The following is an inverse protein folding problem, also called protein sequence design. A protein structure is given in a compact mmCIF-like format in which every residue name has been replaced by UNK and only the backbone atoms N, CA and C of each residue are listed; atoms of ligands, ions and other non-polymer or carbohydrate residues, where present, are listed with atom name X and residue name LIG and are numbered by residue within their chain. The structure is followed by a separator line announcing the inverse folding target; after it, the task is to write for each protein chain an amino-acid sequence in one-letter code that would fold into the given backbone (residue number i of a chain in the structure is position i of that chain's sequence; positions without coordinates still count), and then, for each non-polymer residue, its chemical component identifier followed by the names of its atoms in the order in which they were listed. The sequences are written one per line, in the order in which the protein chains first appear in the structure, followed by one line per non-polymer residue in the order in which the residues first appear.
data_IF_077057352152
#
_entry.id   IF_077057352152
#
_cell.length_a   1.000
_cell.length_b   1.000
_cell.length_c   1.000
_cell.angle_alpha   90.00
_cell.angle_beta   90.00
_cell.angle_gamma   90.00
#
_symmetry.space_group_name_H-M   'P 1'
#
loop_
_entity.id
_entity.type
_entity.pdbx_description
1 polymer ?
#
# COMPACT_ATOMS: atom_id res chain seq x y z
N UNK A 1 -9.01 -47.43 0.60
CA UNK A 1 -9.77 -46.83 1.09
C UNK A 1 -9.43 -45.19 0.17
N UNK A 2 -10.68 -45.25 -0.50
CA UNK A 2 -10.57 -43.10 -0.92
C UNK A 2 -11.15 -42.70 0.32
N UNK A 3 -10.38 -41.78 0.77
CA UNK A 3 -10.78 -40.89 1.96
C UNK A 3 -12.18 -39.81 1.30
N UNK A 4 -13.17 -39.85 1.10
CA UNK A 4 -13.72 -38.46 1.11
C UNK A 4 -13.54 -37.69 1.25
N UNK A 5 -13.19 -36.31 0.52
CA UNK A 5 -12.52 -35.32 0.77
C UNK A 5 -13.07 -34.53 1.51
N UNK A 6 -12.70 -34.53 2.73
CA UNK A 6 -13.24 -33.51 3.58
C UNK A 6 -13.43 -32.10 2.97
N UNK A 7 -14.54 -31.47 3.60
CA UNK A 7 -15.20 -29.95 2.75
C UNK A 7 -14.35 -29.07 3.00
N UNK A 8 -13.31 -28.29 1.87
CA UNK A 8 -12.96 -27.03 2.41
C UNK A 8 -13.42 -26.21 3.52
N UNK A 9 -12.40 -25.55 4.37
CA UNK A 9 -12.95 -24.33 4.94
C UNK A 9 -13.01 -23.33 4.23
N UNK A 10 -14.06 -22.44 3.74
CA UNK A 10 -14.14 -21.03 3.14
C UNK A 10 -14.48 -19.82 4.33
N UNK A 11 -14.24 -18.77 4.10
CA UNK A 11 -14.20 -17.60 4.69
C UNK A 11 -14.62 -16.22 4.09
N UNK A 12 -15.09 -15.11 4.50
CA UNK A 12 -15.13 -13.93 3.55
C UNK A 12 -15.08 -13.04 4.42
N UNK A 13 -14.67 -11.99 4.35
CA UNK A 13 -14.79 -10.75 5.19
C UNK A 13 -14.46 -9.52 4.52
N UNK A 14 -15.28 -8.31 4.96
CA UNK A 14 -14.86 -7.24 3.61
C UNK A 14 -14.70 -6.35 5.13
N UNK A 15 -14.21 -5.05 4.68
CA UNK A 15 -14.51 -3.46 5.33
C UNK A 15 -14.48 -2.04 4.36
N UNK A 16 -15.24 -1.38 4.63
CA UNK A 16 -15.85 -0.47 3.71
C UNK A 16 -14.15 0.54 3.68
N UNK A 17 -14.07 1.39 3.24
CA UNK A 17 -13.28 2.86 2.87
C UNK A 17 -14.24 3.54 2.38
N UNK A 18 -14.85 4.55 3.06
CA UNK A 18 -16.09 5.75 2.45
C UNK A 18 -14.88 7.04 2.39
N UNK A 19 -13.81 6.94 2.19
CA UNK A 19 -13.33 8.16 1.46
C UNK A 19 -12.24 7.98 1.24
N UNK A 20 -12.15 6.41 0.05
CA UNK A 20 -10.95 6.32 -0.81
C UNK A 20 -11.57 5.56 -2.08
N UNK A 21 -11.95 6.19 -3.49
CA UNK A 21 -12.14 5.14 -4.34
C UNK A 21 -11.34 3.84 -4.42
N UNK A 22 -12.13 3.21 -5.17
CA UNK A 22 -11.46 2.09 -5.57
C UNK A 22 -10.06 2.13 -6.33
N UNK A 23 -10.14 2.63 -7.49
CA UNK A 23 -8.66 3.41 -8.43
C UNK A 23 -7.77 3.68 -7.38
N UNK A 24 -7.67 4.47 -6.40
CA UNK A 24 -6.82 4.86 -4.95
C UNK A 24 -6.44 3.80 -4.17
N UNK A 25 -7.06 2.74 -3.86
CA UNK A 25 -6.81 1.75 -3.16
C UNK A 25 -5.95 0.25 -3.45
N UNK A 26 -6.76 0.32 -5.26
CA UNK A 26 -6.17 -1.24 -5.97
C UNK A 26 -4.59 -1.08 -6.30
N UNK A 27 -4.05 0.16 -6.75
CA UNK A 27 -2.47 0.10 -6.99
C UNK A 27 -1.39 -0.24 -5.96
N UNK A 28 -2.12 -0.12 -4.17
CA UNK A 28 -1.93 0.08 -2.75
C UNK A 28 -2.14 -1.88 -2.75
N UNK A 29 -3.01 -1.93 -3.19
CA UNK A 29 -3.10 -4.04 -2.41
C UNK A 29 -2.46 -4.41 -4.21
N UNK A 30 -2.24 -3.96 -4.79
CA UNK A 30 -1.52 -4.57 -6.14
C UNK A 30 -0.08 -4.58 -5.64
N UNK A 31 0.54 -3.78 -4.97
CA UNK A 31 1.81 -3.73 -3.94
C UNK A 31 2.02 -5.03 -3.43
N UNK A 32 1.88 -6.08 -4.38
CA UNK A 32 2.07 -7.38 -3.74
C UNK A 32 3.25 -7.43 -2.72
N UNK A 33 4.45 -7.41 -2.83
CA UNK A 33 5.19 -7.86 -2.32
C UNK A 33 5.15 -6.74 -0.84
N UNK A 34 4.32 -5.33 -0.93
CA UNK A 34 4.82 -4.37 0.25
C UNK A 34 4.00 -4.69 1.09
N UNK A 35 2.62 -5.66 1.22
CA UNK A 35 1.45 -5.68 2.05
C UNK A 35 1.94 -4.97 3.40
N UNK A 36 2.81 -5.48 4.17
CA UNK A 36 3.01 -5.16 5.76
C UNK A 36 3.20 -3.41 6.24
N UNK A 37 3.04 -2.71 4.78
CA UNK A 37 2.89 -1.31 5.24
C UNK A 37 1.52 -1.10 5.53
N UNK A 38 0.54 -1.85 4.98
CA UNK A 38 -0.97 -1.60 5.18
C UNK A 38 -1.24 -2.69 6.47
N UNK A 39 -0.68 -3.90 6.25
CA UNK A 39 -1.22 -4.81 7.22
C UNK A 39 -0.40 -4.93 8.16
N UNK A 40 -0.77 -4.55 9.40
CA UNK A 40 -0.52 -4.56 11.27
C UNK A 40 0.17 -5.96 11.32
N UNK A 41 -0.69 -6.69 11.45
CA UNK A 41 -0.25 -8.28 11.82
C UNK A 41 0.74 -8.57 10.74
N UNK A 42 1.83 -8.25 10.15
CA UNK A 42 2.69 -8.48 8.96
C UNK A 42 4.11 -7.93 9.72
N UNK A 43 4.97 -8.17 10.33
CA UNK A 43 6.03 -7.85 11.07
C UNK A 43 6.85 -7.38 9.69
N UNK A 44 7.22 -7.94 8.35
CA UNK A 44 7.74 -8.33 7.56
C UNK A 44 7.12 -9.09 6.70
N UNK A 45 7.44 -8.46 4.72
CA UNK A 45 6.63 -9.14 3.75
C UNK A 45 7.41 -8.09 2.14
N UNK A 46 8.09 -9.24 2.05
CA UNK A 46 8.90 -8.95 0.78
C UNK A 46 8.52 -10.05 -0.25
N UNK A 47 9.27 -9.44 -1.57
CA UNK A 47 9.36 -10.56 -2.32
C UNK A 47 10.78 -11.36 -2.34
N UNK A 48 10.68 -12.72 -2.55
CA UNK A 48 11.25 -13.95 -2.74
C UNK A 48 11.76 -14.36 -4.35
N UNK A 49 10.62 -14.06 -4.99
CA UNK A 49 10.58 -14.63 -6.50
C UNK A 49 9.83 -13.57 -7.57
N UNK A 50 10.51 -13.65 -8.86
CA UNK A 50 9.53 -12.91 -9.85
C UNK A 50 9.27 -11.58 -9.83
N UNK A 51 8.81 -10.94 -10.72
CA UNK A 51 8.13 -9.54 -10.72
C UNK A 51 6.83 -8.89 -9.58
N UNK A 52 7.21 -7.87 -8.88
CA UNK A 52 6.05 -7.56 -8.07
C UNK A 52 4.72 -6.92 -8.71
N UNK A 53 3.59 -7.83 -8.44
CA UNK A 53 2.04 -7.77 -8.81
C UNK A 53 2.26 -8.12 -10.42
N UNK A 54 2.88 -9.37 -10.76
CA UNK A 54 2.86 -9.95 -11.95
C UNK A 54 2.18 -11.25 -11.33
N UNK A 55 1.47 -12.22 -12.30
CA UNK A 55 1.41 -13.65 -12.24
C UNK A 55 2.47 -14.19 -11.58
N UNK A 56 2.69 -15.14 -10.87
CA UNK A 56 4.14 -16.17 -10.84
C UNK A 56 5.23 -15.48 -9.51
N UNK A 57 4.99 -14.08 -9.17
CA UNK A 57 5.63 -13.75 -8.41
C UNK A 57 5.31 -14.24 -7.30
N UNK A 58 6.20 -14.64 -5.64
CA UNK A 58 6.18 -14.99 -4.59
C UNK A 58 6.78 -14.14 -3.54
N UNK A 59 6.08 -13.79 -2.48
CA UNK A 59 6.52 -13.31 -1.36
C UNK A 59 6.30 -14.06 0.06
N UNK A 60 7.18 -13.22 0.65
CA UNK A 60 7.70 -14.12 2.11
C UNK A 60 6.94 -13.00 3.14
N UNK A 61 5.93 -13.82 4.13
CA UNK A 61 5.39 -13.21 4.95
C UNK A 61 5.54 -13.38 6.29
N UNK A 62 6.07 -12.55 7.08
CA UNK A 62 6.27 -13.01 8.35
C UNK A 62 5.31 -12.11 9.72
N UNK A 63 4.54 -12.85 10.64
CA UNK A 63 3.66 -12.26 11.73
C UNK A 63 3.56 -13.29 12.87
N UNK A 64 2.63 -12.47 13.56
CA UNK A 64 2.25 -12.65 14.84
C UNK A 64 0.39 -13.14 15.13
N UNK A 65 -0.09 -12.73 13.85
CA UNK A 65 -2.03 -13.06 13.97
C UNK A 65 -2.37 -14.59 14.14
N UNK A 66 -1.54 -15.50 13.52
CA UNK A 66 -2.45 -17.16 13.75
C UNK A 66 -0.90 -17.85 13.84
N UNK A 67 -1.28 -18.39 15.10
CA UNK A 67 -0.30 -19.51 15.73
C UNK A 67 0.28 -20.51 14.86
N UNK A 68 2.02 -19.98 15.24
CA UNK A 68 3.16 -21.27 14.60
C UNK A 68 3.07 -22.88 14.86
N UNK A 69 2.57 -23.33 14.06
CA UNK A 69 2.78 -24.87 14.69
C UNK A 69 4.11 -25.27 15.06
N UNK A 70 5.49 -24.90 14.86
CA UNK A 70 6.58 -25.21 14.86
C UNK A 70 6.75 -25.24 16.73
N UNK A 71 6.54 -26.33 17.57
CA UNK A 71 6.75 -26.47 19.30
C UNK A 71 8.45 -26.32 19.15
N UNK A 72 9.40 -25.70 18.71
CA UNK A 72 10.70 -26.12 18.39
C UNK A 72 11.37 -24.52 19.05
N UNK A 73 10.78 -24.04 20.49
CA UNK A 73 11.24 -23.12 20.97
C UNK A 73 11.93 -23.53 22.54
N UNK A 74 13.18 -22.65 22.74
CA UNK A 74 13.55 -22.87 24.20
C UNK A 74 12.39 -22.01 24.86
N UNK A 75 11.64 -22.01 25.41
CA UNK A 75 10.64 -21.56 26.55
C UNK A 75 10.34 -20.14 27.02
N UNK A 76 11.06 -18.90 25.53
CA UNK A 76 11.08 -17.82 26.46
C UNK A 76 10.51 -16.67 24.61
N UNK A 77 10.42 -17.37 24.00
CA UNK A 77 9.28 -16.58 23.01
C UNK A 77 8.45 -17.74 21.97
N UNK A 78 7.54 -17.08 21.65
CA UNK A 78 6.12 -17.93 20.34
C UNK A 78 6.85 -17.52 18.94
N UNK A 79 6.97 -18.68 18.19
CA UNK A 79 7.46 -18.68 17.63
C UNK A 79 7.02 -17.49 16.39
N UNK A 80 7.43 -16.80 15.60
CA UNK A 80 7.39 -15.82 14.61
C UNK A 80 6.23 -16.99 13.61
N UNK A 81 5.20 -16.65 12.98
CA UNK A 81 4.51 -17.51 12.30
C UNK A 81 4.78 -17.05 10.04
N UNK A 82 5.10 -17.42 9.46
CA UNK A 82 5.00 -17.15 8.14
C UNK A 82 5.09 -17.90 7.25
N UNK A 83 4.95 -17.45 6.18
CA UNK A 83 4.07 -18.11 4.77
C UNK A 83 4.69 -17.67 3.67
N UNK A 84 5.01 -18.28 2.71
CA UNK A 84 5.66 -17.60 1.10
C UNK A 84 4.44 -18.20 0.28
N UNK A 85 4.10 -16.91 0.14
CA UNK A 85 2.89 -16.80 -0.91
C UNK A 85 3.21 -16.28 -2.67
N UNK A 86 2.29 -16.95 -3.20
CA UNK A 86 2.54 -17.07 -5.18
C UNK A 86 1.23 -16.53 -5.08
N UNK A 87 1.44 -15.16 -6.17
CA UNK A 87 0.38 -14.56 -6.96
C UNK A 87 0.13 -15.05 -8.29
N UNK A 88 -0.91 -15.90 -8.20
CA UNK A 88 -1.83 -16.92 -9.08
C UNK A 88 -2.11 -16.12 -10.55
N UNK A 89 -3.23 -14.56 -10.05
CA UNK A 89 -3.84 -14.01 -10.92
C UNK A 89 -4.05 -12.67 -10.16
N UNK A 90 -3.87 -11.72 -11.43
CA UNK A 90 -4.40 -10.22 -11.22
C UNK A 90 -5.20 -9.77 -12.33
N UNK A 91 -6.34 -8.86 -11.73
CA UNK A 91 -6.99 -8.50 -12.87
C UNK A 91 -7.32 -6.85 -12.07
N UNK A 92 -6.59 -5.98 -13.46
CA UNK A 92 -6.78 -4.77 -13.10
C UNK A 92 -8.34 -4.01 -13.10
N UNK A 93 -8.92 -4.61 -14.31
CA UNK A 93 -10.61 -4.02 -14.16
C UNK A 93 -11.04 -4.61 -13.40
N UNK A 94 -11.44 -6.32 -12.65
CA UNK A 94 -12.19 -6.09 -11.45
C UNK A 94 -11.59 -6.18 -10.27
N UNK A 95 -10.55 -5.12 -10.13
CA UNK A 95 -9.62 -4.74 -9.11
C UNK A 95 -9.12 -5.71 -8.47
N UNK A 96 -8.87 -7.23 -8.45
CA UNK A 96 -8.79 -8.48 -8.13
C UNK A 96 -7.33 -8.99 -8.20
N UNK A 97 -6.88 -9.70 -7.12
CA UNK A 97 -5.75 -10.77 -7.00
C UNK A 97 -5.94 -12.04 -6.12
N UNK A 98 -5.84 -13.09 -6.50
CA UNK A 98 -5.78 -14.29 -5.94
C UNK A 98 -4.29 -14.73 -6.06
N UNK A 99 -4.06 -14.83 -4.51
CA UNK A 99 -2.38 -16.10 -4.31
C UNK A 99 -2.71 -17.30 -3.16
N UNK A 100 -1.73 -18.06 -3.47
CA UNK A 100 -1.77 -19.20 -3.05
C UNK A 100 -0.69 -19.51 -2.45
N UNK A 101 -0.78 -19.84 -0.82
CA UNK A 101 0.36 -20.32 0.05
C UNK A 101 1.27 -21.72 -0.20
N UNK A 102 2.20 -21.47 -0.47
CA UNK A 102 3.29 -22.16 -1.48
C UNK A 102 3.84 -23.30 -0.42
N UNK A 103 4.30 -22.42 0.99
CA UNK A 103 5.01 -23.09 1.94
C UNK A 103 5.08 -22.04 3.69
N UNK A 104 4.63 -22.50 4.57
CA UNK A 104 4.59 -22.29 6.22
C UNK A 104 4.85 -23.13 6.93
N UNK A 105 5.27 -22.51 8.11
CA UNK A 105 5.14 -23.08 9.29
C UNK A 105 3.72 -22.89 10.19
N UNK A 106 2.43 -22.51 9.65
CA UNK A 106 1.10 -22.68 10.38
C UNK A 106 0.36 -23.30 10.54
N UNK A 107 0.80 -24.12 9.10
CA UNK A 107 0.39 -26.13 9.14
C UNK A 107 -0.43 -25.41 7.70
N UNK A 108 -0.99 -24.80 7.17
CA UNK A 108 -1.56 -24.80 5.89
C UNK A 108 -1.38 -25.73 4.96
N UNK A 109 -2.04 -26.59 4.52
CA UNK A 109 -1.92 -27.97 3.71
C UNK A 109 -2.18 -27.55 2.22
N UNK A 110 -3.13 -26.69 1.84
CA UNK A 110 -3.61 -26.12 0.65
C UNK A 110 -4.10 -24.81 1.55
N UNK A 111 -3.65 -23.29 0.37
CA UNK A 111 -4.63 -22.17 1.17
C UNK A 111 -4.88 -21.41 -0.56
N UNK A 112 -5.68 -20.95 -0.72
CA UNK A 112 -5.95 -20.30 -1.76
C UNK A 112 -6.66 -19.11 -1.35
N UNK A 113 -6.40 -17.90 -1.76
CA UNK A 113 -7.21 -16.82 -1.51
C UNK A 113 -7.35 -15.47 -2.51
N UNK A 114 -8.26 -14.60 -2.14
CA UNK A 114 -8.61 -13.46 -3.34
C UNK A 114 -9.35 -12.31 -2.61
N UNK A 115 -8.37 -11.16 -3.27
CA UNK A 115 -8.46 -10.42 -2.91
C UNK A 115 -9.07 -9.18 -3.80
N UNK A 116 -10.42 -8.37 -3.52
CA UNK A 116 -10.80 -7.47 -4.54
C UNK A 116 -11.27 -6.36 -3.75
N UNK A 117 -11.41 -5.22 -4.75
CA UNK A 117 -11.88 -4.15 -4.39
C UNK A 117 -13.14 -3.55 -5.27
N UNK A 118 -13.95 -2.87 -4.60
CA UNK A 118 -15.61 -3.28 -5.15
C UNK A 118 -15.85 -1.79 -5.06
N UNK A 119 -15.68 -0.82 -6.16
CA UNK A 119 -16.34 0.61 -5.91
C UNK A 119 -17.52 0.90 -5.23
N UNK A 120 -18.28 1.79 -4.54
CA UNK A 120 -19.05 1.90 -4.41
C UNK A 120 -19.99 3.24 -4.62
N UNK A 121 -21.50 3.18 -4.45
CA UNK A 121 -22.29 4.64 -5.52
C UNK A 121 -22.06 4.29 -7.30
N UNK A 122 -23.34 4.83 -7.99
CA UNK A 122 -23.26 4.51 -9.21
C UNK A 122 -22.21 5.09 -9.68
N UNK A 123 -20.89 6.28 -9.51
CA UNK A 123 -20.03 6.50 -10.33
C UNK A 123 -18.08 6.63 -9.37
N UNK A 124 -18.97 5.24 -7.86
CA UNK A 124 -17.67 5.49 -7.04
C UNK A 124 -17.12 6.56 -6.16
N UNK A 125 -18.22 7.49 -5.95
CA UNK A 125 -17.95 8.57 -5.03
C UNK A 125 -18.36 8.18 -3.37
N UNK A 126 -18.56 7.34 -3.45
CA UNK A 126 -19.21 6.24 -2.07
C UNK A 126 -18.20 5.90 -1.38
N UNK A 127 -17.14 5.94 -1.93
CA UNK A 127 -15.52 5.00 -1.47
C UNK A 127 -15.74 3.49 -2.37
N UNK A 128 -14.77 2.81 -1.62
CA UNK A 128 -15.04 0.97 -1.67
C UNK A 128 -15.42 0.66 -0.72
N UNK A 129 -15.14 -1.05 -0.86
CA UNK A 129 -15.09 -1.96 0.30
C UNK A 129 -14.39 -2.97 -0.46
N UNK A 130 -13.05 -3.01 0.32
CA UNK A 130 -12.18 -4.64 0.57
C UNK A 130 -13.02 -5.92 0.59
N UNK A 131 -13.05 -7.11 -0.41
CA UNK A 131 -13.42 -7.99 -0.29
C UNK A 131 -12.06 -8.91 0.03
N UNK A 132 -12.09 -9.56 0.84
CA UNK A 132 -10.65 -10.60 1.10
C UNK A 132 -11.69 -12.52 1.60
N UNK A 133 -11.47 -12.99 0.49
CA UNK A 133 -11.71 -14.69 0.79
C UNK A 133 -10.79 -15.22 0.76
N UNK A 134 -11.09 -16.57 1.08
CA UNK A 134 -10.35 -17.50 1.39
C UNK A 134 -10.77 -18.77 1.34
N UNK A 135 -10.12 -20.07 0.68
CA UNK A 135 -10.49 -21.34 0.95
C UNK A 135 -8.97 -22.45 1.78
N UNK A 136 -9.46 -23.08 2.31
CA UNK A 136 -8.25 -24.00 3.22
C UNK A 136 -8.57 -24.96 3.40
N UNK A 137 -8.29 -26.15 3.85
CA UNK A 137 -7.95 -27.47 4.18
C UNK A 137 -8.25 -27.27 5.32
N UNK A 138 -8.74 -27.60 6.71
CA UNK A 138 -9.35 -27.96 8.02
C UNK A 138 -7.76 -28.01 8.31
N UNK A 139 -7.25 -26.86 9.70
CA UNK A 139 -6.13 -26.54 9.81
C UNK A 139 -6.16 -27.54 11.71
N UNK A 140 -5.79 -28.39 12.26
CA UNK A 140 -5.53 -29.19 13.71
C UNK A 140 -5.08 -27.90 14.51
N UNK A 141 -5.75 -28.05 15.20
CA UNK A 141 -6.03 -26.83 16.40
C UNK A 141 -6.21 -25.36 15.80
N UNK A 142 -6.56 -25.13 14.78
CA UNK A 142 -7.48 -23.92 14.68
C UNK A 142 -9.15 -24.53 14.54
N UNK A 143 -9.91 -22.99 14.84
CA UNK A 143 -11.20 -23.07 13.96
C UNK A 143 -11.50 -22.08 12.96
N UNK A 144 -11.91 -22.56 12.32
CA UNK A 144 -13.17 -21.28 11.22
C UNK A 144 -13.28 -20.35 11.75
N UNK A 145 -14.41 -19.94 12.20
CA UNK A 145 -14.72 -18.75 13.27
C UNK A 145 -13.30 -18.43 13.78
N UNK A 146 -12.58 -18.47 14.13
CA UNK A 146 -11.32 -17.71 15.00
C UNK A 146 -10.38 -17.21 13.73
N UNK A 147 -10.39 -17.84 13.23
CA UNK A 147 -9.77 -17.55 11.77
C UNK A 147 -10.46 -16.86 10.71
N UNK A 148 -11.30 -16.87 10.44
CA UNK A 148 -12.42 -15.36 9.88
C UNK A 148 -12.23 -14.32 10.80
N UNK A 149 -12.42 -14.59 11.79
CA UNK A 149 -12.16 -13.32 13.15
C UNK A 149 -10.87 -12.60 12.51
N UNK A 150 -9.80 -12.88 12.93
CA UNK A 150 -8.65 -12.67 13.05
C UNK A 150 -8.53 -11.83 11.66
N UNK A 151 -8.90 -12.46 10.48
CA UNK A 151 -8.80 -11.88 9.23
C UNK A 151 -9.82 -10.18 9.23
N UNK A 152 -11.18 -10.80 10.17
CA UNK A 152 -11.89 -9.49 10.05
C UNK A 152 -10.92 -8.38 10.52
N UNK A 153 -10.59 -8.76 11.62
CA UNK A 153 -9.94 -7.48 12.43
C UNK A 153 -8.28 -6.97 11.28
N UNK A 154 -7.74 -7.77 11.30
CA UNK A 154 -6.64 -7.21 10.48
C UNK A 154 -6.81 -6.97 9.04
N UNK A 155 -8.03 -6.70 8.74
CA UNK A 155 -8.67 -6.35 7.01
C UNK A 155 -8.92 -4.72 8.01
N UNK A 156 -9.71 -4.79 9.10
CA UNK A 156 -10.81 -3.52 9.33
C UNK A 156 -9.39 -2.79 9.68
N UNK A 157 -7.81 -3.21 10.03
CA UNK A 157 -7.21 -2.21 10.47
C UNK A 157 -6.51 -1.73 9.70
N UNK A 158 -6.02 -2.06 8.63
CA UNK A 158 -5.63 -2.46 6.77
C UNK A 158 -6.36 -1.07 6.39
N UNK A 159 -7.55 -0.84 6.14
CA UNK A 159 -8.96 -0.48 5.42
C UNK A 159 -8.81 1.06 6.24
N UNK A 160 -8.41 1.43 7.41
CA UNK A 160 -8.00 2.68 8.07
C UNK A 160 -6.63 3.02 7.88
N UNK A 161 -5.69 2.35 7.55
CA UNK A 161 -4.48 2.79 7.27
C UNK A 161 -4.17 3.05 5.78
N UNK A 162 -5.02 2.19 4.95
CA UNK A 162 -5.25 2.41 3.41
C UNK A 162 -5.80 3.97 3.24
N UNK A 163 -7.19 4.03 3.79
CA UNK A 163 -7.48 5.68 3.76
C UNK A 163 -6.60 6.29 4.15
N UNK A 164 -5.95 6.37 5.30
CA UNK A 164 -5.19 7.18 5.70
C UNK A 164 -3.72 7.71 4.83
N UNK A 165 -3.44 6.74 4.34
CA UNK A 165 -2.38 6.36 3.48
C UNK A 165 -2.35 7.45 1.98
N UNK A 166 -3.89 7.05 1.65
CA UNK A 166 -4.47 7.97 0.38
C UNK A 166 -4.33 9.24 0.65
N UNK A 167 -4.65 9.97 1.65
CA UNK A 167 -4.69 11.33 1.96
C UNK A 167 -3.14 11.84 1.78
N UNK A 168 -1.95 11.23 2.15
CA UNK A 168 -1.16 11.63 2.01
C UNK A 168 -0.29 11.29 0.26
N UNK A 169 -0.72 10.29 -0.09
CA UNK A 169 -0.36 10.02 -1.50
C UNK A 169 -0.63 10.56 -2.66
N UNK A 170 0.04 11.29 -3.48
CA UNK A 170 -0.28 11.72 -4.80
C UNK A 170 -0.72 10.99 -5.90
N UNK A 171 -1.42 10.68 -6.63
CA UNK A 171 -2.18 9.79 -7.39
C UNK A 171 -1.45 10.13 -8.87
N UNK A 172 -1.61 8.97 -9.61
CA UNK A 172 -1.45 9.71 -11.16
C UNK A 172 -3.07 9.61 -11.52
N UNK A 173 -2.72 10.94 -12.21
CA UNK A 173 -4.11 11.77 -13.07
C UNK A 173 -4.09 11.14 -14.98
N UNK A 174 -2.65 11.77 -15.18
CA UNK A 174 -2.46 11.31 -16.91
C UNK A 174 -0.96 11.02 -16.64
N UNK A 175 -0.83 10.65 -18.00
CA UNK A 175 0.38 9.90 -18.83
C UNK A 175 0.80 8.63 -18.27
N UNK A 176 2.04 7.80 -18.51
CA UNK A 176 2.36 6.75 -18.02
C UNK A 176 3.69 6.71 -16.80
N UNK A 177 3.56 5.89 -16.14
CA UNK A 177 4.01 5.72 -14.94
C UNK A 177 5.36 6.05 -14.70
N UNK A 178 6.69 6.79 -14.77
CA UNK A 178 7.87 7.32 -14.80
C UNK A 178 8.35 7.44 -15.78
N UNK A 179 7.43 7.97 -16.40
CA UNK A 179 7.72 8.82 -17.82
C UNK A 179 7.21 10.64 -17.96
N UNK A 180 8.58 11.41 -18.61
CA UNK A 180 7.80 12.42 -18.78
C UNK A 180 6.57 12.82 -19.54
N UNK A 181 5.92 13.86 -19.09
CA UNK A 181 4.76 13.86 -18.97
C UNK A 181 3.55 13.18 -18.52
N UNK A 182 3.95 12.76 -17.17
CA UNK A 182 3.11 12.47 -16.21
C UNK A 182 2.72 13.15 -15.50
N UNK A 183 1.66 13.00 -14.96
CA UNK A 183 0.86 14.25 -14.15
C UNK A 183 0.20 13.51 -13.04
N UNK A 184 0.59 13.98 -11.96
CA UNK A 184 0.40 13.79 -10.57
C UNK A 184 -0.15 14.28 -9.88
N UNK A 185 -1.71 14.41 -9.10
CA UNK A 185 -2.15 14.72 -7.80
C UNK A 185 -2.05 14.35 -6.53
N UNK A 186 -0.76 15.13 -6.19
CA UNK A 186 -0.56 15.63 -4.97
C UNK A 186 -1.66 16.22 -3.95
N UNK A 187 -1.90 15.25 -2.94
CA UNK A 187 -2.53 16.12 -1.76
C UNK A 187 -1.87 16.04 0.04
N UNK A 188 -2.04 16.48 0.79
CA UNK A 188 -2.05 16.77 1.94
C UNK A 188 -2.79 17.30 2.59
N UNK A 189 -2.79 16.73 4.61
CA UNK A 189 -3.37 17.22 5.33
C UNK A 189 -2.73 17.98 6.45
N UNK A 190 -3.18 18.99 6.81
CA UNK A 190 -2.83 19.89 8.42
C UNK A 190 -4.15 19.86 9.05
N UNK A 191 -3.93 19.60 10.58
CA UNK A 191 -4.88 19.86 11.58
C UNK A 191 -4.58 20.77 12.43
N UNK A 192 -5.15 22.49 11.75
CA UNK A 192 -4.62 22.97 12.87
C UNK A 192 -5.82 23.51 14.15
N UNK A 193 -4.95 22.71 15.41
CA UNK A 193 -5.19 23.19 16.44
C UNK A 193 -5.69 24.68 16.92
N UNK A 194 -6.53 25.05 16.94
CA UNK A 194 -6.90 26.67 17.77
C UNK A 194 -7.52 26.35 18.99
N UNK A 195 -6.53 27.30 20.08
CA UNK A 195 -7.05 27.35 21.40
C UNK A 195 -8.66 27.44 21.70
N UNK A 196 -9.71 26.58 21.89
CA UNK A 196 -10.81 26.39 21.92
C UNK A 196 -11.86 26.52 20.80
N UNK A 197 -11.19 26.20 19.59
CA UNK A 197 -13.08 26.00 18.42
C UNK A 197 -12.22 24.15 17.97
N UNK A 198 -13.55 24.04 17.47
CA UNK A 198 -13.59 22.72 16.45
C UNK A 198 -12.09 22.33 15.64
N UNK A 199 -11.42 21.03 15.94
CA UNK A 199 -9.69 21.08 15.05
C UNK A 199 -10.37 21.20 13.32
N UNK A 200 -9.77 21.94 12.74
CA UNK A 200 -10.25 22.43 11.21
C UNK A 200 -8.96 21.91 10.44
N UNK A 201 -9.54 20.90 9.59
CA UNK A 201 -8.21 20.07 8.69
C UNK A 201 -8.36 20.92 7.36
N UNK A 202 -7.33 21.66 7.37
CA UNK A 202 -6.70 22.31 6.25
C UNK A 202 -5.95 21.21 5.00
N UNK A 203 -6.60 20.89 4.09
CA UNK A 203 -5.74 20.35 2.44
C UNK A 203 -5.11 21.39 1.62
N UNK A 204 -4.36 20.70 1.26
CA UNK A 204 -3.47 21.54 0.72
C UNK A 204 -2.99 20.22 -0.76
N UNK A 205 -3.58 20.81 -2.04
CA UNK A 205 -3.26 20.11 -2.94
C UNK A 205 -2.71 21.01 -3.90
N UNK A 206 -2.06 20.05 -5.26
CA UNK A 206 -1.22 19.88 -5.96
C UNK A 206 -1.45 19.53 -7.39
N UNK A 207 -1.47 19.21 -8.67
CA UNK A 207 -1.26 18.92 -9.93
C UNK A 207 0.04 19.03 -10.62
N UNK A 208 1.16 18.06 -10.10
CA UNK A 208 2.33 18.38 -10.59
C UNK A 208 2.52 17.58 -12.12
N UNK A 209 3.41 17.95 -13.53
CA UNK A 209 3.40 17.42 -14.10
C UNK A 209 4.93 16.53 -14.32
N UNK A 210 5.41 16.15 -14.37
CA UNK A 210 6.90 15.67 -14.71
C UNK A 210 7.19 16.09 -16.02
N UNK A 211 8.77 16.87 -15.99
CA UNK A 211 9.06 17.61 -17.31
C UNK A 211 10.37 16.53 -17.88
N UNK A 212 11.06 16.24 -16.77
CA UNK A 212 12.45 15.35 -17.02
C UNK A 212 12.49 14.12 -15.91
N UNK A 213 12.89 13.04 -16.25
CA UNK A 213 13.08 12.29 -15.38
C UNK A 213 14.61 11.79 -16.03
N UNK A 214 15.69 11.74 -15.50
CA UNK A 214 17.07 11.53 -15.81
C UNK A 214 17.41 10.78 -14.91
N UNK A 215 17.70 9.12 -15.06
CA UNK A 215 18.24 7.87 -14.55
C UNK A 215 19.67 8.01 -13.98
N UNK A 216 20.26 8.77 -15.23
CA UNK A 216 21.84 8.58 -14.98
C UNK A 216 22.14 10.02 -13.79
N UNK A 217 21.87 11.06 -14.31
CA UNK A 217 21.88 12.46 -13.83
C UNK A 217 21.18 12.15 -12.31
N UNK A 218 20.39 11.30 -12.21
CA UNK A 218 19.72 10.95 -10.70
C UNK A 218 18.66 12.25 -10.32
N UNK A 219 18.20 12.79 -11.47
CA UNK A 219 17.19 13.73 -11.56
C UNK A 219 15.99 13.76 -11.76
N UNK A 220 15.11 14.48 -11.41
CA UNK A 220 13.54 14.41 -11.57
C UNK A 220 13.14 16.20 -11.75
N UNK A 221 12.77 16.49 -12.36
CA UNK A 221 11.88 18.05 -12.73
C UNK A 221 10.51 18.06 -12.91
N UNK A 222 9.65 18.92 -12.23
CA UNK A 222 8.48 18.93 -12.64
C UNK A 222 7.85 20.17 -12.47
N UNK A 223 6.59 20.51 -13.14
CA UNK A 223 6.20 22.01 -12.86
C UNK A 223 4.83 21.83 -12.12
N UNK A 224 4.43 22.63 -11.49
CA UNK A 224 2.63 22.67 -10.64
C UNK A 224 1.85 23.32 -11.79
N UNK A 225 0.89 22.40 -12.07
CA UNK A 225 0.00 23.04 -12.91
C UNK A 225 -1.15 23.46 -12.34
N UNK A 226 -1.20 23.15 -11.31
CA UNK A 226 -2.95 23.84 -11.30
C UNK A 226 -2.61 23.24 -9.47
N UNK A 227 -3.07 24.09 -8.51
CA UNK A 227 -3.06 24.21 -6.93
C UNK A 227 -3.87 25.02 -6.15
N UNK A 228 -3.91 24.93 -4.80
CA UNK A 228 -4.78 25.76 -4.17
C UNK A 228 -3.74 26.33 -3.14
N UNK A 229 -2.88 26.20 -2.81
CA UNK A 229 -1.86 26.89 -2.62
C UNK A 229 -1.12 28.26 -2.90
N UNK A 230 -1.62 28.89 -4.23
CA UNK A 230 -1.39 30.47 -4.75
C UNK A 230 -0.31 30.21 -5.36
N UNK A 231 0.34 29.05 -6.19
CA UNK A 231 1.25 28.87 -7.00
C UNK A 231 0.68 29.35 -8.28
N UNK A 232 1.35 30.44 -8.86
CA UNK A 232 1.38 30.99 -10.18
C UNK A 232 2.06 30.53 -11.24
N UNK A 233 3.18 30.34 -10.74
CA UNK A 233 4.33 29.43 -11.22
C UNK A 233 5.21 29.02 -10.46
N UNK A 234 5.51 27.75 -10.81
CA UNK A 234 6.28 27.00 -9.89
C UNK A 234 6.88 25.46 -11.23
N UNK A 235 8.33 25.43 -10.86
CA UNK A 235 9.31 24.29 -11.90
C UNK A 235 10.07 23.88 -10.70
N UNK A 236 10.62 22.69 -10.30
CA UNK A 236 10.88 22.00 -9.15
C UNK A 236 11.84 20.35 -9.72
N UNK A 237 13.52 20.75 -9.40
CA UNK A 237 14.45 19.48 -9.99
C UNK A 237 14.63 19.37 -8.54
N UNK A 238 14.63 17.78 -8.44
CA UNK A 238 15.39 17.30 -7.12
C UNK A 238 16.14 15.83 -8.07
N UNK A 239 17.61 16.31 -7.30
CA UNK A 239 18.66 15.51 -7.46
C UNK A 239 19.14 14.66 -6.69
N UNK A 240 19.48 13.51 -6.72
CA UNK A 240 20.05 12.28 -6.00
C UNK A 240 21.68 12.20 -6.13
N UNK A 241 22.26 13.30 -5.09
CA UNK A 241 23.94 13.13 -5.28
C UNK A 241 24.59 12.62 -4.11
N UNK A 242 25.85 11.23 -4.48
CA UNK A 242 25.99 10.80 -3.60
C UNK A 242 27.22 11.40 -2.61
N UNK A 243 27.27 10.75 -1.66
CA UNK A 243 27.78 11.47 -0.28
C UNK A 243 29.32 11.47 -0.71
N UNK A 244 30.29 12.47 -0.57
CA UNK A 244 31.43 12.07 -1.31
C UNK A 244 32.46 11.61 -2.25
N UNK A 245 31.44 11.32 -3.31
CA UNK A 245 31.42 10.79 -4.55
C UNK A 245 31.63 9.29 -4.98
N UNK A 246 31.87 8.64 -3.67
CA UNK A 246 32.11 7.11 -3.90
C UNK A 246 30.47 6.14 -3.76
N UNK A 247 29.48 7.21 -3.56
CA UNK A 247 28.43 6.60 -3.12
C UNK A 247 27.89 5.46 -1.96
N UNK A 248 29.40 5.30 -1.47
CA UNK A 248 29.41 4.35 -0.33
C UNK A 248 28.51 4.83 1.26
N UNK A 249 29.00 6.11 0.89
CA UNK A 249 28.30 6.53 2.35
C UNK A 249 26.89 7.18 2.20
N UNK A 250 26.27 6.98 1.51
CA UNK A 250 24.61 7.15 1.33
C UNK A 250 24.69 8.20 0.16
N UNK A 251 23.64 9.12 0.71
CA UNK A 251 22.86 9.88 -0.72
C UNK A 251 22.94 11.48 0.02
N UNK A 252 22.68 12.60 -0.62
CA UNK A 252 22.18 13.81 -0.62
C UNK A 252 21.19 13.91 -1.77
N UNK A 253 20.03 14.39 -1.18
CA UNK A 253 18.92 14.88 -2.03
C UNK A 253 19.02 16.08 -1.65
N UNK A 254 18.99 17.07 -2.98
CA UNK A 254 19.18 18.26 -3.31
C UNK A 254 17.66 18.50 -3.91
N UNK A 255 16.81 19.72 -3.46
CA UNK A 255 15.37 20.04 -4.05
C UNK A 255 16.16 21.52 -3.98
N UNK A 256 15.44 21.91 -5.29
CA UNK A 256 15.87 23.26 -5.91
C UNK A 256 14.39 23.77 -6.54
N UNK A 257 14.21 25.07 -6.47
CA UNK A 257 12.61 25.60 -7.18
C UNK A 257 12.89 26.66 -8.08
N UNK A 258 11.95 27.09 -8.84
CA UNK A 258 11.77 28.45 -9.03
C UNK A 258 10.08 29.15 -9.05
N UNK A 259 10.07 29.60 -8.71
CA UNK A 259 8.36 30.50 -8.35
C UNK A 259 8.50 31.15 -8.06
N UNK A 260 7.25 31.66 -8.79
CA UNK A 260 7.09 33.75 -8.76
C UNK A 260 6.49 33.67 -7.10
N UNK A 261 6.78 34.52 -6.46
CA UNK A 261 6.16 35.33 -5.32
C UNK A 261 5.24 35.04 -5.33
N UNK A 262 4.71 34.46 -3.83
CA UNK A 262 3.42 34.34 -3.25
C UNK A 262 2.82 35.40 -2.24
N UNK A 263 1.66 35.95 -2.53
CA UNK A 263 1.52 36.75 -1.76
C UNK A 263 1.30 36.39 0.13
N UNK A 264 2.32 37.15 0.92
CA UNK A 264 2.20 37.19 2.32
C UNK A 264 2.95 35.54 2.74
N UNK A 265 3.69 35.36 1.84
CA UNK A 265 4.84 34.23 2.08
C UNK A 265 6.15 34.87 2.03
N UNK A 266 7.33 34.37 2.91
CA UNK A 266 8.15 34.91 3.49
C UNK A 266 9.07 34.05 2.69
N UNK A 267 9.82 34.10 2.13
CA UNK A 267 10.84 32.89 1.48
C UNK A 267 11.72 32.33 2.30
N UNK A 268 11.40 32.41 3.61
CA UNK A 268 12.29 31.31 4.65
C UNK A 268 10.94 30.57 5.23
N UNK A 269 9.89 30.40 4.62
CA UNK A 269 9.51 29.59 4.68
C UNK A 269 8.92 28.64 3.97
N UNK A 270 9.85 28.34 2.86
CA UNK A 270 9.74 27.52 1.65
C UNK A 270 10.74 26.39 1.27
N UNK A 271 12.11 26.75 2.42
CA UNK A 271 12.91 25.59 2.78
C UNK A 271 12.51 24.64 3.72
#
# INVERSE_FOLDING_TARGET
MEQDPQPQWEGKVSARLPKATADQIWPLLNDFFNLHKWFSGLAACYGIHGTNGEPGCIRHCEGSSIPSTDTNTDGHSQPVSWSNERLTAVDHGERSLSYEIVDSNIGFKSYVSTVKVVPQGDDGQDGCVIEWSFNVDPVAGLVLDELVRMYKVGLQQMAERLEDGVKDIGYQVEGELGQPSQVLYCASSTTIASEGRQEEIKISWAKEKVLVINPIERCISYEIMENNAGFKSYVATIEVLPINGDGQNGCKIEWSFVADPIEGWRLELLH
#
